data_IF_637028409204
#
_entry.id   IF_637028409204
#
_cell.length_a   1.000
_cell.length_b   1.000
_cell.length_c   1.000
_cell.angle_alpha   90.00
_cell.angle_beta   90.00
_cell.angle_gamma   90.00
#
_symmetry.space_group_name_H-M   'P 1'
#
loop_
_entity.id
_entity.type
_entity.pdbx_description
1 polymer ?
#
# COMPACT_ATOMS: atom_id res chain seq x y z
N UNK A 1 -24.13 4.52 5.35
CA UNK A 1 -23.58 2.81 5.12
C UNK A 1 -21.83 2.29 4.11
N UNK A 2 -21.19 1.77 5.14
CA UNK A 2 -19.89 2.10 4.52
C UNK A 2 -20.34 0.63 3.51
N UNK A 3 -19.10 1.16 2.27
CA UNK A 3 -19.32 0.61 1.22
C UNK A 3 -18.90 -0.95 1.11
N UNK A 4 -17.85 -0.71 2.39
CA UNK A 4 -17.04 -2.75 2.79
C UNK A 4 -18.41 -3.36 2.88
N UNK A 5 -19.26 -3.05 3.52
CA UNK A 5 -20.77 -3.45 4.20
C UNK A 5 -21.49 -4.10 3.70
N UNK A 6 -21.56 -3.69 2.26
CA UNK A 6 -22.06 -3.91 0.87
C UNK A 6 -21.79 -5.68 0.37
N UNK A 7 -20.84 -6.05 0.76
CA UNK A 7 -19.45 -6.77 0.16
C UNK A 7 -18.91 -7.67 1.15
N UNK A 8 -19.88 -7.30 2.61
CA UNK A 8 -19.98 -8.13 3.78
C UNK A 8 -17.74 -7.84 3.76
N UNK A 9 -17.05 -7.09 3.57
CA UNK A 9 -15.96 -6.82 4.20
C UNK A 9 -15.31 -6.61 5.56
N UNK A 10 -16.49 -5.47 6.18
CA UNK A 10 -16.08 -5.52 7.55
C UNK A 10 -16.40 -6.70 8.27
N UNK A 11 -17.34 -7.24 8.07
CA UNK A 11 -17.22 -8.29 9.03
C UNK A 11 -15.50 -9.65 8.71
N UNK A 12 -15.21 -9.95 7.76
CA UNK A 12 -13.86 -10.11 7.27
C UNK A 12 -13.01 -9.29 8.39
N UNK A 13 -13.03 -7.87 8.17
CA UNK A 13 -12.25 -7.21 9.03
C UNK A 13 -11.86 -7.18 10.26
N UNK A 14 -13.07 -7.57 10.80
CA UNK A 14 -13.26 -7.66 12.33
C UNK A 14 -12.69 -9.16 13.08
N UNK A 15 -12.51 -9.93 12.12
CA UNK A 15 -12.10 -11.23 12.43
C UNK A 15 -10.58 -11.62 12.21
N UNK A 16 -9.85 -10.81 11.22
CA UNK A 16 -8.35 -10.81 10.81
C UNK A 16 -7.95 -9.37 10.57
N UNK A 17 -6.99 -9.08 10.95
CA UNK A 17 -5.52 -7.83 10.10
C UNK A 17 -4.88 -8.62 8.94
N UNK A 18 -5.12 -10.16 8.67
CA UNK A 18 -3.72 -10.35 8.04
C UNK A 18 -2.84 -11.29 8.86
N UNK A 19 -1.90 -11.95 8.35
CA UNK A 19 -0.75 -12.82 8.78
C UNK A 19 0.21 -12.57 8.21
N UNK A 20 1.32 -12.60 8.75
CA UNK A 20 2.84 -12.21 7.79
C UNK A 20 3.30 -13.25 6.95
N UNK A 21 2.80 -14.20 7.30
CA UNK A 21 3.21 -15.36 6.44
C UNK A 21 2.53 -15.51 4.71
N UNK A 22 1.43 -14.82 4.50
CA UNK A 22 0.54 -14.11 3.65
C UNK A 22 1.28 -13.25 3.06
N UNK A 23 2.10 -13.42 1.66
CA UNK A 23 2.68 -12.07 1.29
C UNK A 23 2.12 -11.55 -0.08
N UNK A 24 1.55 -9.85 -0.11
CA UNK A 24 0.73 -9.57 -1.42
C UNK A 24 1.92 -8.46 -1.87
N UNK A 25 2.41 -9.08 -3.50
CA UNK A 25 2.91 -8.26 -4.13
C UNK A 25 2.47 -7.09 -4.82
N UNK A 26 2.42 -6.06 -4.64
CA UNK A 26 2.47 -4.63 -5.49
C UNK A 26 3.21 -4.36 -6.71
N UNK A 27 2.86 -4.19 -7.57
CA UNK A 27 3.71 -4.11 -9.34
C UNK A 27 3.26 -2.82 -9.41
N UNK A 28 3.69 -1.80 -9.17
CA UNK A 28 2.92 -0.43 -9.38
C UNK A 28 4.13 0.53 -9.78
N UNK A 29 3.76 2.11 -9.39
CA UNK A 29 5.45 3.00 -8.87
C UNK A 29 5.77 3.10 -7.81
N UNK A 30 6.35 3.61 -7.14
CA UNK A 30 7.37 3.73 -5.71
C UNK A 30 6.07 3.91 -4.72
N UNK A 31 6.00 3.32 -3.48
CA UNK A 31 5.13 3.54 -2.64
C UNK A 31 6.17 4.74 -2.19
N UNK A 32 5.35 5.94 -0.82
CA UNK A 32 5.56 7.22 -0.18
C UNK A 32 5.73 5.74 1.31
N UNK A 33 6.89 5.62 1.15
CA UNK A 33 6.85 4.93 2.46
C UNK A 33 7.30 5.79 4.10
N UNK A 34 7.79 6.95 4.13
CA UNK A 34 7.34 8.26 4.30
C UNK A 34 5.85 8.48 5.14
N UNK A 35 4.55 7.84 4.07
CA UNK A 35 3.31 8.27 4.62
C UNK A 35 2.90 7.70 6.19
N UNK A 36 2.35 8.63 7.07
CA UNK A 36 2.46 8.14 8.35
C UNK A 36 1.41 7.08 8.67
N UNK A 37 0.56 7.06 7.55
CA UNK A 37 -0.43 5.91 7.93
C UNK A 37 0.00 4.58 7.36
N UNK A 38 1.04 4.10 6.84
CA UNK A 38 2.62 3.52 6.19
C UNK A 38 3.07 2.49 7.53
N UNK A 39 3.52 3.53 8.33
CA UNK A 39 4.39 3.62 9.56
C UNK A 39 4.56 1.85 9.72
N UNK A 40 3.35 1.95 10.30
CA UNK A 40 3.15 0.45 11.20
C UNK A 40 3.23 -0.94 10.09
N UNK A 41 3.35 -0.55 8.57
CA UNK A 41 2.88 -1.73 7.36
C UNK A 41 4.42 -2.60 7.32
N UNK A 42 4.57 -3.51 7.12
CA UNK A 42 5.13 -4.70 6.93
C UNK A 42 5.86 -4.40 5.79
N UNK A 43 6.10 -3.55 4.57
CA UNK A 43 6.80 -3.25 3.79
C UNK A 43 8.49 -3.67 3.33
N UNK A 44 8.28 -4.32 2.21
CA UNK A 44 9.33 -4.76 1.56
C UNK A 44 9.76 -4.16 0.49
N UNK A 45 11.17 -3.66 -0.16
CA UNK A 45 11.08 -3.26 -1.71
C UNK A 45 11.76 -4.06 -2.56
N UNK A 46 11.77 -4.71 -3.16
CA UNK A 46 12.58 -5.56 -4.13
C UNK A 46 12.56 -4.95 -5.80
N UNK A 47 14.07 -4.98 -6.15
CA UNK A 47 14.88 -4.85 -7.25
C UNK A 47 14.45 -3.47 -7.36
N UNK A 48 14.85 -2.56 -7.02
CA UNK A 48 15.05 -1.19 -7.07
C UNK A 48 15.94 -0.77 -8.50
N UNK A 49 15.76 0.08 -9.75
CA UNK A 49 16.13 0.46 -10.38
C UNK A 49 15.99 1.90 -10.30
N UNK A 50 16.80 3.12 -10.88
CA UNK A 50 17.37 3.98 -10.44
C UNK A 50 15.80 4.93 -11.21
N UNK A 51 15.62 5.79 -9.76
CA UNK A 51 14.52 6.53 -10.47
C UNK A 51 13.33 5.71 -9.77
N UNK A 52 13.21 4.74 -9.01
CA UNK A 52 12.38 4.10 -8.16
C UNK A 52 11.78 4.54 -6.92
N UNK A 53 12.13 6.13 -6.16
CA UNK A 53 12.28 6.68 -5.34
C UNK A 53 10.76 7.38 -5.33
N UNK A 54 9.69 7.31 -4.42
CA UNK A 54 8.74 8.56 -4.08
C UNK A 54 9.23 9.69 -4.05
N UNK A 55 9.23 10.72 -4.36
CA UNK A 55 10.14 12.06 -3.70
C UNK A 55 8.31 13.03 -3.29
N UNK A 56 9.17 13.97 -2.81
CA UNK A 56 7.81 14.70 -1.67
C UNK A 56 6.69 15.35 -2.55
N UNK A 57 6.95 15.99 -4.19
CA UNK A 57 5.48 16.13 -4.12
C UNK A 57 5.12 14.72 -5.52
N UNK A 58 6.02 13.91 -5.46
CA UNK A 58 5.37 12.57 -5.98
C UNK A 58 4.36 12.30 -7.13
N UNK A 59 4.93 11.62 -8.03
CA UNK A 59 4.50 11.42 -9.25
C UNK A 59 3.29 11.02 -9.57
N UNK A 60 2.54 10.40 -10.64
CA UNK A 60 1.40 10.00 -10.79
C UNK A 60 1.55 8.28 -10.38
N UNK A 61 2.46 7.77 -10.67
CA UNK A 61 3.00 6.15 -9.95
C UNK A 61 2.98 6.52 -8.77
N UNK A 62 3.22 7.23 -8.25
CA UNK A 62 4.05 7.27 -6.67
C UNK A 62 2.70 7.65 -5.54
N UNK A 63 1.74 8.39 -6.06
CA UNK A 63 0.18 9.00 -5.92
C UNK A 63 -0.54 7.44 -5.79
N UNK A 64 -0.55 6.97 -7.17
CA UNK A 64 -1.08 5.69 -7.20
C UNK A 64 -0.72 4.47 -6.24
N UNK A 65 0.71 4.25 -6.73
CA UNK A 65 0.87 3.07 -5.30
C UNK A 65 0.85 3.44 -4.29
N UNK A 66 0.96 4.07 -3.34
CA UNK A 66 0.93 4.69 -1.91
C UNK A 66 -0.79 5.03 -1.97
N UNK A 67 -1.68 5.04 -2.59
CA UNK A 67 -3.17 4.99 -2.74
C UNK A 67 -3.75 3.81 -2.33
N UNK A 68 -2.94 2.69 -3.39
CA UNK A 68 -3.32 1.62 -3.05
C UNK A 68 -2.40 0.56 -1.93
N UNK A 69 -1.36 0.90 -2.02
CA UNK A 69 -0.53 0.20 -0.34
C UNK A 69 -1.20 0.57 0.71
N UNK A 70 -2.54 2.17 0.85
CA UNK A 70 -2.70 2.46 1.90
C UNK A 70 -4.49 1.45 1.95
N UNK A 71 -4.56 1.28 0.81
CA UNK A 71 -5.76 0.27 0.53
C UNK A 71 -5.93 -1.02 1.28
N UNK A 72 -4.30 -1.52 0.84
CA UNK A 72 -4.05 -3.20 1.61
C UNK A 72 -3.59 -2.99 2.67
N UNK A 73 -2.83 -1.53 3.21
CA UNK A 73 -2.11 -2.02 4.63
C UNK A 73 -1.74 -0.98 5.41
N UNK A 74 -2.36 0.32 5.23
CA UNK A 74 -2.36 1.68 5.75
C UNK A 74 -2.64 1.00 7.36
N UNK A 75 -2.66 1.67 8.30
CA UNK A 75 -2.84 1.77 9.52
C UNK A 75 -5.01 1.51 9.57
N UNK A 76 -4.92 0.59 10.58
CA UNK A 76 -6.82 0.06 10.67
C UNK A 76 -7.46 1.29 11.11
N UNK A 77 -8.39 1.90 10.80
CA UNK A 77 -9.21 3.35 11.64
C UNK A 77 -8.50 5.06 10.92
N UNK A 78 -7.40 4.75 10.21
CA UNK A 78 -6.88 5.29 8.95
C UNK A 78 -8.48 5.98 8.06
N UNK A 79 -8.10 6.89 7.24
CA UNK A 79 -8.99 6.85 5.85
C UNK A 79 -9.11 5.94 4.64
N UNK A 80 -7.78 5.66 4.69
CA UNK A 80 -7.72 4.15 4.03
C UNK A 80 -8.24 2.94 4.84
N UNK A 81 -9.19 1.88 3.81
CA UNK A 81 -9.86 0.77 4.39
C UNK A 81 -8.41 -0.10 5.35
N UNK A 82 -7.40 -0.38 4.64
CA UNK A 82 -6.32 -1.31 5.35
C UNK A 82 -6.82 -2.79 5.88
N UNK A 83 -7.18 -3.29 4.07
CA UNK A 83 -7.43 -4.11 4.12
C UNK A 83 -6.84 -5.73 4.50
N UNK A 84 -5.67 -5.48 4.60
CA UNK A 84 -4.79 -6.67 5.09
C UNK A 84 -3.40 -6.12 6.21
N UNK A 85 -3.34 -4.93 7.39
CA UNK A 85 -2.18 -4.53 7.27
C UNK A 85 -1.39 -5.17 8.54
N UNK A 86 -1.61 -6.67 8.45
CA UNK A 86 -0.79 -7.57 9.23
C UNK A 86 -0.31 -8.29 8.06
N UNK A 87 -0.55 -8.40 6.87
CA UNK A 87 0.10 -9.17 6.03
C UNK A 87 1.79 -8.35 5.38
N UNK A 88 2.57 -8.92 4.63
CA UNK A 88 4.06 -8.51 4.09
C UNK A 88 3.84 -8.40 3.16
N UNK A 89 3.82 -7.12 2.64
CA UNK A 89 3.84 -6.17 1.31
C UNK A 89 5.02 -6.35 0.78
N UNK A 90 5.29 -7.31 -0.88
CA UNK A 90 6.37 -6.53 -1.30
C UNK A 90 5.97 -5.39 -2.64
N UNK A 91 6.74 -4.98 -2.43
CA UNK A 91 6.66 -3.35 -3.49
C UNK A 91 7.67 -3.44 -4.73
N UNK A 92 7.35 -3.90 -5.58
CA UNK A 92 8.12 -3.60 -7.00
C UNK A 92 7.69 -2.59 -7.83
N UNK A 93 8.32 -1.86 -7.79
CA UNK A 93 8.40 -0.85 -8.62
C UNK A 93 8.04 -1.02 -10.13
N UNK A 94 7.47 -1.16 -11.22
CA UNK A 94 7.43 -1.22 -12.55
C UNK A 94 7.30 0.08 -13.31
N UNK A 95 6.65 1.25 -12.84
CA UNK A 95 6.78 2.55 -12.78
C UNK A 95 7.72 3.26 -12.38
N UNK A 96 7.89 4.74 -12.66
CA UNK A 96 9.36 5.45 -12.53
C UNK A 96 8.24 6.28 -11.63
N UNK A 97 8.94 6.59 -10.25
CA UNK A 97 8.81 7.85 -9.64
C UNK A 97 8.96 9.30 -9.91
N UNK A 98 8.92 9.60 -11.06
CA UNK A 98 9.35 11.03 -11.97
C UNK A 98 8.44 10.90 -12.87
N UNK A 99 7.87 11.80 -13.41
CA UNK A 99 6.81 11.84 -14.24
C UNK A 99 8.17 11.95 -15.53
N UNK A 100 8.14 11.51 -16.60
CA UNK A 100 8.79 11.75 -17.76
C UNK A 100 9.23 12.95 -18.00
N UNK A 101 10.47 13.70 -18.56
CA UNK A 101 10.12 15.09 -19.58
C UNK A 101 8.72 15.12 -20.39
#
# INVERSE_FOLDING_TARGET
MNPLDLVKLSTLMERTAGNPRVVVALLDGPVNMRHPELAEAKIQVIGESQGSSCDAEGSTACRHATFIAGILCARRGSTAPAICPNCTLLVRPIFRGADGP
#
